data_IF_658960614959
#
_entry.id   IF_658960614959
#
_cell.length_a   1.000
_cell.length_b   1.000
_cell.length_c   1.000
_cell.angle_alpha   90.00
_cell.angle_beta   90.00
_cell.angle_gamma   90.00
#
_symmetry.space_group_name_H-M   'P 1'
#
loop_
_entity.id
_entity.type
_entity.pdbx_description
1 polymer ?
#
# COMPACT_ATOMS: atom_id res chain seq x y z
N UNK A 1 -15.11 -60.15 -72.15
CA UNK A 1 -15.26 -59.40 -73.55
C UNK A 1 -14.99 -58.66 -73.78
N UNK A 2 -13.98 -58.54 -74.83
CA UNK A 2 -14.24 -57.04 -75.64
C UNK A 2 -14.32 -55.69 -75.51
N UNK A 3 -12.86 -55.45 -75.75
CA UNK A 3 -12.40 -54.61 -76.88
C UNK A 3 -12.20 -53.63 -76.68
N UNK A 4 -11.20 -52.90 -76.65
CA UNK A 4 -10.54 -52.08 -77.78
C UNK A 4 -10.90 -50.86 -78.34
N UNK A 5 -9.88 -50.18 -78.42
CA UNK A 5 -8.51 -49.66 -79.48
C UNK A 5 -8.73 -48.33 -78.85
N UNK A 6 -8.13 -47.00 -78.90
CA UNK A 6 -6.80 -47.35 -79.87
C UNK A 6 -6.42 -46.07 -80.20
N UNK A 7 -5.42 -45.29 -80.03
CA UNK A 7 -4.46 -44.50 -80.90
C UNK A 7 -3.70 -43.26 -80.55
N UNK A 8 -2.74 -42.76 -80.51
CA UNK A 8 -1.71 -42.44 -80.86
C UNK A 8 -1.63 -40.99 -81.33
N UNK A 9 -0.87 -40.18 -81.15
CA UNK A 9 0.10 -39.37 -81.86
C UNK A 9 0.53 -38.31 -82.18
N UNK A 10 1.61 -37.28 -81.33
CA UNK A 10 1.95 -36.44 -81.80
C UNK A 10 2.89 -35.58 -80.75
N UNK A 11 4.30 -35.82 -80.78
CA UNK A 11 5.26 -35.57 -80.64
C UNK A 11 5.62 -33.96 -81.49
N UNK A 12 5.98 -32.93 -80.81
CA UNK A 12 6.00 -31.69 -81.42
C UNK A 12 7.36 -31.25 -80.28
N UNK A 13 8.57 -31.10 -80.33
CA UNK A 13 9.35 -30.49 -79.89
C UNK A 13 9.63 -29.27 -80.27
N UNK A 14 9.54 -27.86 -79.34
CA UNK A 14 9.95 -26.69 -79.66
C UNK A 14 10.94 -26.07 -78.60
N UNK A 15 11.97 -25.90 -78.90
CA UNK A 15 13.20 -24.89 -78.49
C UNK A 15 12.77 -23.95 -77.63
N UNK A 16 14.12 -23.83 -76.83
CA UNK A 16 14.63 -23.20 -76.09
C UNK A 16 14.80 -21.80 -77.10
N UNK A 17 14.10 -20.19 -76.20
CA UNK A 17 14.74 -19.53 -76.78
C UNK A 17 13.57 -18.93 -76.72
N UNK A 18 13.17 -18.07 -75.20
CA UNK A 18 12.49 -16.57 -74.41
C UNK A 18 11.71 -17.15 -73.07
N UNK A 19 13.02 -16.95 -72.40
CA UNK A 19 12.88 -16.72 -70.88
C UNK A 19 14.31 -15.76 -70.47
N UNK A 20 13.76 -14.57 -70.86
CA UNK A 20 14.78 -13.50 -70.23
C UNK A 20 14.25 -12.11 -70.78
N UNK A 21 13.00 -11.77 -70.00
CA UNK A 21 12.31 -10.43 -69.26
C UNK A 21 11.43 -10.59 -68.72
N UNK A 22 11.56 -10.34 -67.53
CA UNK A 22 10.07 -10.63 -66.14
C UNK A 22 10.34 -10.74 -65.15
N UNK A 23 11.43 -10.59 -64.37
CA UNK A 23 12.10 -10.32 -62.88
C UNK A 23 12.26 -9.21 -62.52
N UNK A 24 11.41 -8.26 -62.62
CA UNK A 24 11.63 -7.06 -62.06
C UNK A 24 10.85 -6.18 -61.02
N UNK A 25 10.11 -6.70 -59.56
CA UNK A 25 8.70 -6.22 -60.17
C UNK A 25 7.70 -6.88 -58.64
N UNK A 26 8.43 -7.59 -57.84
CA UNK A 26 7.97 -7.94 -56.26
C UNK A 26 8.72 -8.20 -55.17
N UNK A 27 9.47 -7.24 -54.80
CA UNK A 27 10.00 -7.12 -53.54
C UNK A 27 9.69 -5.68 -52.95
N UNK A 28 8.99 -5.36 -52.51
CA UNK A 28 7.92 -3.87 -52.03
C UNK A 28 6.46 -4.45 -50.70
N UNK A 29 6.31 -5.77 -50.43
CA UNK A 29 5.24 -5.81 -50.04
C UNK A 29 5.44 -6.77 -48.48
N UNK A 30 6.18 -6.70 -47.98
CA UNK A 30 7.15 -7.82 -46.69
C UNK A 30 7.47 -6.64 -45.57
N UNK A 31 6.75 -5.84 -44.97
CA UNK A 31 7.34 -4.74 -44.33
C UNK A 31 6.24 -4.47 -43.70
N UNK A 32 4.47 -5.02 -43.80
CA UNK A 32 3.62 -4.86 -42.57
C UNK A 32 4.10 -5.23 -41.58
N UNK A 33 5.24 -4.54 -40.70
CA UNK A 33 5.08 -4.62 -38.82
C UNK A 33 3.66 -4.60 -38.80
N UNK A 34 3.31 -5.89 -37.96
CA UNK A 34 1.50 -6.41 -37.33
C UNK A 34 1.47 -4.92 -36.39
N UNK A 35 1.24 -4.20 -36.25
CA UNK A 35 0.19 -2.75 -35.74
C UNK A 35 -0.73 -4.06 -34.91
N UNK A 36 0.09 -3.96 -33.54
CA UNK A 36 -0.86 -5.12 -32.52
C UNK A 36 -1.75 -4.28 -32.67
N UNK A 37 -2.95 -4.49 -32.88
CA UNK A 37 -4.29 -3.63 -32.04
C UNK A 37 -4.41 -3.55 -31.57
N UNK A 38 -4.44 -2.34 -30.99
CA UNK A 38 -4.37 -1.60 -29.86
C UNK A 38 -5.81 -1.97 -29.38
N UNK A 39 -6.04 -2.66 -28.54
CA UNK A 39 -7.63 -3.02 -27.75
C UNK A 39 -7.98 -1.96 -27.57
N UNK A 40 -9.34 -1.65 -27.23
CA UNK A 40 -10.19 -0.64 -27.17
C UNK A 40 -11.09 -0.99 -26.19
N UNK A 41 -10.82 -2.21 -25.53
CA UNK A 41 -11.65 -2.33 -24.17
C UNK A 41 -11.46 -1.55 -23.00
N UNK A 42 -12.00 -1.28 -22.10
CA UNK A 42 -11.66 -0.16 -21.40
C UNK A 42 -10.76 -0.68 -19.94
N UNK A 43 -9.54 0.08 -19.68
CA UNK A 43 -8.42 -0.23 -18.43
C UNK A 43 -9.46 -0.43 -16.81
N UNK A 44 -9.93 -1.46 -17.21
CA UNK A 44 -10.60 -1.88 -15.26
C UNK A 44 -9.94 -1.67 -13.71
N UNK A 45 -9.98 -1.37 -12.90
CA UNK A 45 -9.58 -1.07 -11.82
C UNK A 45 -9.99 -1.21 -10.82
N UNK A 46 -9.49 -1.46 -9.35
CA UNK A 46 -10.76 -1.74 -8.51
C UNK A 46 -10.28 -1.06 -7.39
N UNK A 47 -11.13 -0.58 -6.16
CA UNK A 47 -10.38 -0.05 -4.60
C UNK A 47 -11.18 -1.30 -3.94
N UNK A 48 -10.84 -2.21 -3.82
CA UNK A 48 -11.17 -3.30 -2.55
C UNK A 48 -10.93 -2.84 -1.30
N UNK A 49 -11.90 -2.30 -0.55
CA UNK A 49 -11.79 -1.49 0.87
C UNK A 49 -12.15 -1.99 1.86
N UNK A 50 -12.25 -1.41 3.36
CA UNK A 50 -12.83 -1.85 4.06
C UNK A 50 -13.84 -0.03 4.38
N UNK A 51 -15.26 -0.60 3.49
CA UNK A 51 -15.83 0.73 4.17
C UNK A 51 -17.14 0.88 4.64
N UNK A 52 -17.41 -0.69 5.40
CA UNK A 52 -18.06 -0.54 6.79
C UNK A 52 -17.76 -1.33 7.92
N UNK A 53 -16.60 -1.83 7.93
CA UNK A 53 -15.92 -2.67 9.04
C UNK A 53 -15.47 -1.61 10.24
N UNK A 54 -14.41 -2.80 10.57
CA UNK A 54 -13.43 -2.14 11.88
C UNK A 54 -12.89 -0.58 11.02
N UNK A 55 -11.85 -0.83 9.97
CA UNK A 55 -10.99 -0.02 9.44
C UNK A 55 -12.23 0.98 8.26
N UNK A 56 -13.34 1.37 8.38
CA UNK A 56 -13.86 2.06 7.65
C UNK A 56 -13.66 3.58 7.77
N UNK A 57 -13.20 4.22 9.07
CA UNK A 57 -12.56 5.45 9.11
C UNK A 57 -11.37 5.66 8.83
N UNK A 58 -10.38 4.77 8.64
CA UNK A 58 -8.84 4.98 8.03
C UNK A 58 -9.11 4.55 6.22
N UNK A 59 -9.54 3.45 5.61
CA UNK A 59 -9.80 3.44 4.35
C UNK A 59 -10.84 3.85 3.70
N UNK A 60 -11.98 2.67 3.33
CA UNK A 60 -13.33 3.15 3.42
C UNK A 60 -13.69 4.17 1.94
N UNK A 61 -14.60 4.51 2.25
CA UNK A 61 -14.85 5.77 1.40
C UNK A 61 -14.06 6.88 0.85
N UNK A 62 -13.13 6.69 1.76
CA UNK A 62 -11.62 8.02 1.25
C UNK A 62 -10.99 6.90 0.53
N UNK A 63 -10.76 6.15 0.57
CA UNK A 63 -9.48 5.70 -0.64
C UNK A 63 -10.17 5.62 -1.94
N UNK A 64 -11.56 5.30 -1.82
CA UNK A 64 -12.61 5.45 -3.15
C UNK A 64 -12.61 7.00 -3.23
N UNK A 65 -12.63 7.64 -2.71
CA UNK A 65 -12.60 9.13 -3.09
C UNK A 65 -11.41 9.98 -3.67
N UNK A 66 -10.02 8.73 -2.94
CA UNK A 66 -8.43 9.63 -3.60
C UNK A 66 -8.30 8.59 -4.83
N UNK A 67 -9.13 7.53 -4.90
CA UNK A 67 -8.82 6.57 -6.25
C UNK A 67 -9.85 8.15 -7.32
N UNK A 68 -10.97 7.74 -7.39
CA UNK A 68 -11.74 8.65 -8.20
C UNK A 68 -10.62 9.89 -8.73
N UNK A 69 -10.23 10.72 -7.73
CA UNK A 69 -9.78 12.54 -7.87
C UNK A 69 -8.59 11.58 -8.80
N UNK A 70 -7.60 10.77 -8.69
CA UNK A 70 -6.30 10.01 -9.23
C UNK A 70 -7.01 9.63 -10.59
N UNK A 71 -8.34 8.91 -10.46
CA UNK A 71 -8.68 8.73 -12.16
C UNK A 71 -8.94 9.89 -12.96
N UNK A 72 -9.70 10.84 -12.19
CA UNK A 72 -10.40 12.30 -12.53
C UNK A 72 -9.08 13.04 -13.00
N UNK A 73 -8.02 13.38 -12.23
CA UNK A 73 -7.08 14.50 -12.99
C UNK A 73 -6.26 13.45 -13.90
N UNK A 74 -6.40 12.07 -14.04
CA UNK A 74 -5.60 11.62 -15.31
C UNK A 74 -6.48 11.43 -17.02
N UNK A 75 -8.02 12.27 -16.51
CA UNK A 75 -8.58 12.57 -17.70
C UNK A 75 -9.79 11.54 -18.34
N UNK A 76 -9.81 10.49 -17.04
CA UNK A 76 -10.53 9.51 -17.27
C UNK A 76 -10.27 8.28 -18.62
N UNK A 77 -9.13 8.93 -19.34
CA UNK A 77 -8.45 7.21 -20.08
C UNK A 77 -6.99 7.38 -20.09
N UNK A 78 -6.51 6.14 -20.18
CA UNK A 78 -4.94 5.73 -20.41
C UNK A 78 -4.77 5.26 -21.32
N UNK A 79 -4.02 5.43 -22.51
CA UNK A 79 -3.30 4.62 -24.07
C UNK A 79 -4.46 4.67 -24.77
N UNK A 80 -5.54 6.09 -24.82
CA UNK A 80 -6.88 6.37 -26.15
C UNK A 80 -7.87 5.03 -25.13
N UNK A 81 -7.82 4.20 -23.73
CA UNK A 81 -9.12 3.45 -22.94
C UNK A 81 -9.58 3.91 -22.01
N UNK A 82 -11.09 3.89 -22.49
CA UNK A 82 -11.58 4.35 -20.82
C UNK A 82 -10.98 3.88 -19.95
N UNK A 83 -10.89 4.29 -18.58
CA UNK A 83 -10.60 3.98 -17.15
C UNK A 83 -11.88 3.55 -16.40
N UNK A 84 -12.18 2.76 -16.11
CA UNK A 84 -13.45 1.76 -15.04
C UNK A 84 -12.65 1.70 -13.74
N UNK A 85 -13.64 2.52 -12.67
CA UNK A 85 -12.99 2.25 -11.26
C UNK A 85 -14.17 1.65 -10.51
N UNK A 86 -13.87 0.55 -9.98
CA UNK A 86 -15.03 -0.18 -9.37
C UNK A 86 -14.69 -0.05 -8.09
N UNK A 87 -15.65 -0.12 -7.21
CA UNK A 87 -15.52 -0.20 -5.68
C UNK A 87 -15.87 -1.49 -5.03
N UNK A 88 -15.49 -1.63 -3.76
CA UNK A 88 -16.05 -3.22 -3.39
C UNK A 88 -15.48 -2.49 -1.74
N UNK A 89 -16.51 -3.46 -0.84
CA UNK A 89 -16.21 -3.61 0.45
C UNK A 89 -16.07 -5.33 1.28
N UNK A 90 -15.39 -5.12 1.51
CA UNK A 90 -14.70 -6.60 2.30
C UNK A 90 -15.21 -6.52 3.41
N UNK A 91 -15.93 -5.44 4.07
CA UNK A 91 -16.54 -5.66 5.49
C UNK A 91 -15.16 -6.27 6.48
N UNK A 92 -14.22 -5.88 6.23
CA UNK A 92 -13.00 -7.21 7.63
C UNK A 92 -13.12 -8.18 7.10
N UNK A 93 -13.94 -8.76 6.13
CA UNK A 93 -14.19 -10.61 5.78
C UNK A 93 -13.34 -10.90 4.72
N UNK A 94 -12.35 -12.11 4.80
CA UNK A 94 -11.88 -12.76 3.48
C UNK A 94 -12.15 -13.28 2.75
N UNK A 95 -13.43 -14.18 3.30
CA UNK A 95 -14.59 -14.72 2.14
C UNK A 95 -15.12 -13.53 0.98
N UNK A 96 -15.83 -12.50 1.90
CA UNK A 96 -15.98 -11.75 0.99
C UNK A 96 -14.85 -10.58 -0.04
N UNK A 97 -14.14 -10.73 0.73
CA UNK A 97 -12.84 -9.80 -0.42
C UNK A 97 -12.04 -10.70 -1.01
N UNK A 98 -12.03 -12.02 -1.13
CA UNK A 98 -11.87 -13.08 -2.13
C UNK A 98 -12.94 -13.21 -2.94
N UNK A 99 -14.10 -13.12 -2.77
CA UNK A 99 -15.59 -13.42 -3.51
C UNK A 99 -15.08 -12.04 -4.74
N UNK A 100 -15.18 -10.97 -4.02
CA UNK A 100 -15.02 -9.77 -4.85
C UNK A 100 -13.63 -9.29 -5.85
N UNK A 101 -12.48 -10.11 -5.21
CA UNK A 101 -11.37 -9.98 -5.71
C UNK A 101 -11.24 -10.87 -6.98
N UNK A 102 -11.87 -12.52 -6.78
CA UNK A 102 -11.81 -13.20 -7.72
C UNK A 102 -12.79 -13.35 -8.93
N UNK A 103 -14.50 -12.03 -8.47
CA UNK A 103 -14.79 -11.72 -9.75
C UNK A 103 -14.49 -10.42 -10.05
N UNK A 104 -13.95 -9.47 -10.23
CA UNK A 104 -13.39 -8.16 -10.50
C UNK A 104 -12.21 -9.08 -11.52
N UNK A 105 -11.25 -10.37 -11.30
CA UNK A 105 -10.22 -10.20 -11.89
C UNK A 105 -10.90 -11.23 -13.16
N UNK A 106 -11.89 -12.62 -13.01
CA UNK A 106 -12.54 -12.42 -14.06
C UNK A 106 -13.11 -11.86 -15.24
N UNK A 107 -13.80 -10.56 -14.97
CA UNK A 107 -13.91 -9.29 -15.48
C UNK A 107 -13.29 -8.65 -15.86
N UNK A 108 -11.94 -8.95 -16.01
CA UNK A 108 -10.90 -8.04 -16.14
C UNK A 108 -10.10 -7.30 -15.70
N UNK A 109 -10.64 -6.89 -14.51
CA UNK A 109 -9.86 -6.25 -13.33
C UNK A 109 -7.99 -6.22 -13.92
N UNK A 110 -7.16 -5.16 -14.32
CA UNK A 110 -6.08 -5.27 -14.03
C UNK A 110 -5.32 -5.09 -12.96
N UNK A 111 -5.54 -4.64 -11.63
CA UNK A 111 -5.13 -3.95 -10.58
C UNK A 111 -6.36 -3.76 -9.29
N UNK A 112 -5.94 -4.31 -8.01
CA UNK A 112 -6.86 -3.85 -7.14
C UNK A 112 -6.11 -3.53 -6.16
N UNK A 113 -6.54 -2.17 -5.57
CA UNK A 113 -5.97 -1.09 -4.72
C UNK A 113 -6.64 -1.28 -3.23
N UNK A 114 -6.14 -0.57 -2.67
CA UNK A 114 -6.35 -0.71 -1.19
C UNK A 114 -5.83 -2.18 -0.17
N UNK A 115 -7.21 -2.58 -0.14
CA UNK A 115 -7.22 -3.87 0.64
C UNK A 115 -6.31 -3.97 2.21
N UNK A 116 -7.14 -4.17 3.01
CA UNK A 116 -6.65 -3.16 3.97
C UNK A 116 -6.51 -5.06 5.69
N UNK A 117 -7.02 -5.78 5.81
CA UNK A 117 -7.14 -6.43 6.43
C UNK A 117 -6.23 -7.55 6.09
N UNK A 118 -5.12 -8.18 7.06
CA UNK A 118 -4.17 -9.21 6.90
C UNK A 118 -4.41 -10.16 6.06
N UNK A 119 -5.74 -10.74 6.39
CA UNK A 119 -6.18 -12.12 5.75
C UNK A 119 -6.89 -12.37 4.69
N UNK A 120 -7.77 -11.01 4.24
CA UNK A 120 -7.60 -10.52 3.34
C UNK A 120 -6.79 -10.60 2.08
N UNK A 121 -5.82 -9.38 2.30
CA UNK A 121 -4.59 -8.79 1.63
C UNK A 121 -3.72 -10.41 1.43
N UNK A 122 -3.36 -11.64 2.30
CA UNK A 122 -2.92 -12.73 1.65
C UNK A 122 -3.79 -13.41 0.47
N UNK A 123 -4.81 -13.50 0.90
CA UNK A 123 -5.96 -14.26 -0.33
C UNK A 123 -5.79 -13.52 -1.34
N UNK A 124 -5.96 -12.29 -1.57
CA UNK A 124 -6.20 -11.56 -2.76
C UNK A 124 -4.76 -11.06 -3.76
N UNK A 125 -3.14 -11.42 -2.91
CA UNK A 125 -1.86 -11.60 -3.36
C UNK A 125 -1.79 -13.20 -4.20
N UNK A 126 -2.52 -14.43 -3.29
CA UNK A 126 -2.38 -15.14 -4.08
C UNK A 126 -3.49 -14.98 -5.46
N UNK A 127 -4.37 -15.01 -5.36
CA UNK A 127 -5.82 -15.09 -6.22
C UNK A 127 -4.58 -13.98 -7.21
N UNK A 128 -3.91 -12.94 -7.16
CA UNK A 128 -3.66 -12.02 -8.27
C UNK A 128 -2.11 -12.63 -8.69
N UNK A 129 -1.67 -13.47 -8.35
CA UNK A 129 -0.54 -14.18 -8.65
C UNK A 129 -1.02 -15.23 -9.64
N UNK A 130 -2.40 -16.25 -9.29
CA UNK A 130 -2.38 -17.15 -9.94
C UNK A 130 -3.10 -16.79 -10.84
N UNK A 131 -3.88 -15.43 -11.08
CA UNK A 131 -4.68 -14.82 -12.65
C UNK A 131 -3.55 -13.95 -12.93
N UNK A 132 -2.07 -13.77 -12.72
CA UNK A 132 -1.30 -12.61 -13.76
C UNK A 132 -2.28 -11.70 -13.54
N UNK A 133 -2.86 -11.19 -12.64
CA UNK A 133 -2.86 -9.77 -12.04
C UNK A 133 -2.49 -9.42 -10.83
N UNK A 134 -2.80 -7.66 -10.69
CA UNK A 134 -2.06 -6.67 -9.84
C UNK A 134 -2.54 -6.58 -8.57
N UNK A 135 -1.90 -6.83 -7.51
CA UNK A 135 -2.93 -6.09 -6.16
C UNK A 135 -1.50 -5.39 -5.45
N UNK A 136 -1.92 -3.87 -5.18
CA UNK A 136 -1.34 -2.96 -4.63
C UNK A 136 -1.70 -2.93 -2.89
N UNK A 137 -1.11 -3.02 -1.95
CA UNK A 137 -1.36 -2.58 -0.67
C UNK A 137 -1.29 -1.23 -0.47
N UNK A 138 -2.40 -0.39 0.30
CA UNK A 138 -2.17 0.51 1.13
C UNK A 138 -2.77 0.94 2.33
N UNK A 139 -3.56 0.10 2.77
CA UNK A 139 -3.79 -0.39 4.19
C UNK A 139 -3.43 -1.56 4.96
N UNK A 140 -2.61 -2.58 4.31
CA UNK A 140 -1.94 -3.60 4.80
C UNK A 140 -1.00 -2.97 5.63
N UNK A 141 -0.82 -3.58 7.15
CA UNK A 141 0.13 -3.24 8.01
C UNK A 141 1.17 -4.43 7.56
N UNK A 142 0.73 -5.97 7.40
CA UNK A 142 1.95 -6.56 7.89
C UNK A 142 3.27 -6.70 7.10
N UNK A 143 4.35 -6.72 7.73
CA UNK A 143 5.74 -7.42 6.75
C UNK A 143 5.90 -8.43 6.28
N UNK A 144 4.78 -9.06 6.56
CA UNK A 144 4.94 -10.67 6.01
C UNK A 144 4.23 -10.49 4.22
N UNK A 145 3.61 -9.36 3.76
CA UNK A 145 3.14 -9.10 2.28
C UNK A 145 4.59 -9.25 1.35
N UNK A 146 5.82 -8.56 1.89
CA UNK A 146 7.14 -8.55 1.23
C UNK A 146 7.82 -9.46 1.66
N UNK A 147 7.67 -10.25 2.66
CA UNK A 147 8.55 -11.32 3.50
C UNK A 147 7.73 -12.77 2.56
N UNK A 148 7.43 -13.49 3.45
CA UNK A 148 7.36 -15.23 3.66
C UNK A 148 6.24 -15.61 2.44
N UNK A 149 5.10 -14.20 1.93
CA UNK A 149 3.75 -13.90 1.01
C UNK A 149 4.07 -13.24 -0.08
N UNK A 150 5.45 -13.03 -0.17
CA UNK A 150 6.21 -12.03 -1.42
C UNK A 150 5.27 -12.36 -2.49
N UNK A 151 5.39 -11.55 -3.17
CA UNK A 151 4.68 -11.77 -4.82
C UNK A 151 5.18 -11.50 -6.13
N UNK A 152 5.50 -11.43 -6.99
CA UNK A 152 5.99 -10.70 -8.07
C UNK A 152 4.73 -9.51 -9.00
N UNK A 153 3.74 -10.14 -8.35
CA UNK A 153 2.37 -9.60 -8.95
C UNK A 153 1.72 -8.49 -7.42
N UNK A 154 2.18 -8.47 -6.10
CA UNK A 154 2.13 -7.58 -5.12
C UNK A 154 3.15 -6.48 -4.89
N UNK A 155 2.62 -5.53 -4.48
CA UNK A 155 3.13 -3.95 -4.21
C UNK A 155 2.79 -3.26 -2.93
N UNK A 156 3.53 -3.61 -1.82
CA UNK A 156 3.27 -3.15 -0.27
C UNK A 156 3.77 -1.74 -0.48
N UNK A 157 2.34 -0.61 -0.58
CA UNK A 157 2.88 0.93 -1.00
C UNK A 157 3.14 1.73 -0.02
N UNK A 158 2.41 1.81 1.21
CA UNK A 158 1.93 2.97 2.17
C UNK A 158 3.20 2.32 3.39
N UNK A 159 2.96 2.01 4.12
CA UNK A 159 3.44 1.73 5.61
C UNK A 159 3.66 -0.01 5.99
N UNK A 160 4.48 -0.72 7.13
CA UNK A 160 4.37 -1.79 7.31
C UNK A 160 4.52 -1.60 9.03
N UNK A 161 4.03 -2.70 9.74
CA UNK A 161 4.43 -2.72 11.33
C UNK A 161 5.71 -3.09 11.65
N UNK A 162 6.42 -2.80 10.77
CA UNK A 162 8.59 -2.87 10.77
C UNK A 162 8.33 -1.07 10.96
N UNK A 163 8.02 -0.88 10.43
CA UNK A 163 8.52 0.80 9.62
C UNK A 163 7.35 2.07 11.10
N UNK A 164 6.70 1.35 11.13
CA UNK A 164 5.83 1.93 12.70
C UNK A 164 6.36 1.74 13.76
N UNK A 165 6.64 0.30 14.23
CA UNK A 165 7.29 -0.52 15.55
C UNK A 165 8.24 0.18 15.85
N UNK A 166 9.66 0.23 14.57
CA UNK A 166 11.03 0.62 14.73
C UNK A 166 10.93 2.28 14.86
N UNK A 167 10.17 2.45 13.70
CA UNK A 167 10.08 4.33 13.97
C UNK A 167 10.14 4.77 15.37
N UNK A 168 8.32 4.40 15.87
CA UNK A 168 7.90 4.84 17.11
C UNK A 168 9.34 4.53 17.87
N UNK A 169 10.14 3.26 17.60
CA UNK A 169 10.60 2.93 19.30
C UNK A 169 12.26 3.78 18.73
N UNK A 170 12.04 4.02 17.78
CA UNK A 170 13.92 5.20 17.09
C UNK A 170 13.28 6.61 17.47
N UNK A 171 12.02 7.02 17.77
CA UNK A 171 11.91 8.81 17.51
C UNK A 171 11.47 8.61 19.51
N UNK A 172 11.42 7.69 20.01
CA UNK A 172 11.31 7.86 21.47
C UNK A 172 12.63 7.69 22.06
N UNK A 173 13.41 6.67 21.36
CA UNK A 173 14.48 6.16 22.09
C UNK A 173 15.73 7.72 21.82
N UNK A 174 15.46 8.63 20.70
CA UNK A 174 16.00 9.48 19.97
C UNK A 174 15.48 10.58 21.21
N UNK A 175 14.79 10.99 21.80
CA UNK A 175 14.21 11.99 23.08
C UNK A 175 14.47 11.56 24.25
N UNK A 176 15.64 10.31 24.07
CA UNK A 176 16.19 9.69 25.47
C UNK A 176 15.18 8.63 26.53
N UNK A 177 14.20 8.41 25.61
CA UNK A 177 13.38 7.29 26.66
C UNK A 177 13.89 5.66 26.67
N UNK A 178 14.37 4.82 27.58
CA UNK A 178 15.26 4.38 26.92
C UNK A 178 14.53 2.62 28.07
N UNK A 179 13.73 2.54 28.45
CA UNK A 179 12.83 1.71 29.26
C UNK A 179 11.82 1.98 28.82
N UNK A 180 11.32 0.61 28.15
CA UNK A 180 9.84 0.52 27.88
C UNK A 180 9.44 -0.77 28.65
N UNK A 181 7.78 -0.66 28.63
CA UNK A 181 7.25 -1.66 28.90
C UNK A 181 5.69 -1.55 27.39
N UNK A 182 5.30 -2.99 27.43
CA UNK A 182 4.07 -2.75 26.82
C UNK A 182 2.24 -3.11 26.82
N UNK A 183 1.87 -2.94 26.35
CA UNK A 183 0.24 -3.20 26.17
C UNK A 183 0.05 -3.57 24.66
N UNK A 184 0.02 -5.04 24.89
CA UNK A 184 0.12 -5.77 23.77
C UNK A 184 -0.95 -6.56 23.07
N UNK A 185 -1.79 -5.94 22.24
CA UNK A 185 -3.11 -7.00 21.91
C UNK A 185 -2.20 -8.51 21.83
N UNK A 186 -3.19 -9.31 21.71
CA UNK A 186 -2.70 -10.82 22.04
C UNK A 186 -3.11 -11.91 20.78
N UNK A 187 -2.97 -11.45 19.65
CA UNK A 187 -2.57 -11.11 18.68
C UNK A 187 -1.22 -11.55 17.51
N UNK A 188 -1.63 -11.82 16.48
CA UNK A 188 0.05 -11.61 15.45
C UNK A 188 0.53 -10.86 15.54
N UNK A 189 -0.45 -9.20 15.03
CA UNK A 189 -0.37 -8.26 14.83
C UNK A 189 0.12 -7.49 15.97
N UNK A 190 -0.44 -7.60 17.19
CA UNK A 190 0.41 -6.99 18.20
C UNK A 190 1.77 -7.41 19.07
N UNK A 191 1.65 -9.43 18.77
CA UNK A 191 3.29 -9.33 18.70
C UNK A 191 4.13 -9.32 18.01
N UNK A 192 3.65 -8.75 16.60
CA UNK A 192 4.78 -8.30 15.33
C UNK A 192 5.15 -7.06 15.82
N UNK A 193 4.15 -6.17 16.12
CA UNK A 193 4.54 -4.76 16.48
C UNK A 193 5.73 -4.78 17.90
N UNK A 194 5.21 -5.56 19.01
CA UNK A 194 6.34 -5.70 19.82
C UNK A 194 7.55 -6.28 19.94
N UNK A 195 7.48 -7.17 19.04
CA UNK A 195 8.71 -7.92 18.52
C UNK A 195 9.68 -6.94 17.75
N UNK A 196 9.53 -6.31 16.63
CA UNK A 196 10.12 -5.69 15.74
C UNK A 196 10.46 -4.17 16.86
N UNK A 197 9.54 -4.10 17.87
CA UNK A 197 10.01 -2.98 18.63
C UNK A 197 10.97 -3.30 19.43
N UNK A 198 10.78 -4.36 19.75
CA UNK A 198 11.30 -5.08 21.47
C UNK A 198 12.99 -4.80 20.80
N UNK A 199 13.46 -5.58 19.63
CA UNK A 199 14.79 -5.78 19.03
C UNK A 199 15.79 -4.89 18.70
N UNK A 200 14.62 -3.68 18.13
CA UNK A 200 15.31 -2.53 17.78
C UNK A 200 15.82 -1.92 19.05
N UNK A 201 14.82 -1.68 19.90
CA UNK A 201 14.90 -0.79 21.25
C UNK A 201 16.20 -1.98 22.52
N UNK A 202 15.75 -3.28 22.31
CA UNK A 202 17.61 -3.83 22.55
C UNK A 202 18.83 -3.81 21.75
N UNK A 203 18.72 -3.39 20.57
CA UNK A 203 20.01 -3.69 19.55
C UNK A 203 20.53 -1.94 19.87
N UNK A 204 20.10 -0.80 20.69
CA UNK A 204 20.40 0.31 20.61
C UNK A 204 20.37 1.08 22.16
N UNK A 205 20.68 -0.32 22.97
CA UNK A 205 20.91 0.30 24.31
C UNK A 205 19.57 0.69 25.38
N UNK A 206 18.74 0.10 24.80
CA UNK A 206 17.21 0.27 25.72
C UNK A 206 17.13 -1.23 26.44
N UNK A 207 15.75 -1.00 27.20
CA UNK A 207 15.44 -2.37 27.80
C UNK A 207 13.89 -2.24 27.42
N UNK A 208 13.12 -3.75 27.99
CA UNK A 208 12.22 -3.87 27.46
C UNK A 208 11.69 -4.71 28.85
N UNK A 209 11.05 -3.95 29.93
CA UNK A 209 10.71 -4.18 31.24
C UNK A 209 9.65 -5.53 31.49
N UNK A 210 9.06 -5.35 30.55
CA UNK A 210 7.71 -6.54 30.20
C UNK A 210 6.78 -6.16 29.50
N UNK A 211 6.22 -6.99 29.43
CA UNK A 211 3.97 -6.49 28.95
C UNK A 211 3.35 -7.17 29.45
N UNK A 212 2.16 -6.55 29.10
CA UNK A 212 0.79 -7.29 29.37
C UNK A 212 0.42 -7.19 27.94
N UNK A 213 -0.68 -8.81 27.56
CA UNK A 213 -1.27 -9.15 26.96
C UNK A 213 -2.60 -8.84 26.90
N UNK A 214 -3.13 -8.35 25.67
CA UNK A 214 -4.59 -7.98 26.20
C UNK A 214 -5.26 -8.90 25.11
N UNK A 215 -7.18 -8.98 25.44
CA UNK A 215 -7.48 -9.57 24.49
C UNK A 215 -8.29 -8.09 23.54
N UNK A 216 -8.66 -8.50 22.15
CA UNK A 216 -9.30 -7.40 20.94
C UNK A 216 -10.33 -6.69 21.64
N UNK A 217 -11.34 -7.69 22.40
CA UNK A 217 -12.63 -6.61 22.70
C UNK A 217 -12.22 -6.30 24.10
N UNK A 218 -10.89 -5.72 24.63
CA UNK A 218 -11.15 -5.44 26.03
C UNK A 218 -11.59 -4.00 25.85
N UNK A 219 -12.25 -3.56 26.81
CA UNK A 219 -12.91 -2.32 26.87
C UNK A 219 -12.36 -0.97 28.18
N UNK A 220 -12.03 -1.81 29.03
CA UNK A 220 -11.19 -1.66 30.10
C UNK A 220 -10.11 -1.92 30.23
N UNK A 221 -9.34 -0.96 30.28
CA UNK A 221 -7.21 -1.20 30.58
C UNK A 221 -7.29 -0.42 31.71
N UNK A 222 -8.03 -0.36 32.96
CA UNK A 222 -7.77 -0.07 34.05
C UNK A 222 -6.24 -0.93 34.82
N UNK A 223 -6.88 -2.22 34.83
CA UNK A 223 -5.82 -3.18 35.60
C UNK A 223 -4.80 -3.17 34.34
N UNK A 224 -4.71 -2.96 33.30
CA UNK A 224 -3.13 -3.27 32.71
C UNK A 224 -2.48 -1.83 32.67
N UNK A 225 -2.90 -0.60 32.99
CA UNK A 225 -2.64 0.74 33.16
C UNK A 225 -2.11 0.61 34.04
N UNK A 226 -2.22 0.02 35.71
CA UNK A 226 -1.60 -0.03 36.95
C UNK A 226 -0.44 -0.60 36.65
N UNK A 227 -0.38 -2.02 35.68
CA UNK A 227 0.19 -2.82 35.88
C UNK A 227 1.69 -1.95 35.06
N UNK A 228 1.59 -1.18 33.84
CA UNK A 228 2.36 -0.58 33.46
C UNK A 228 2.73 0.27 34.26
N UNK A 229 1.98 1.26 35.09
CA UNK A 229 2.39 2.22 36.19
C UNK A 229 3.48 1.20 36.85
N UNK A 230 3.51 0.45 37.49
CA UNK A 230 3.94 -0.14 38.28
C UNK A 230 5.27 -0.70 38.07
N UNK A 231 5.47 -1.14 36.85
CA UNK A 231 6.60 -1.22 35.66
C UNK A 231 7.87 -0.30 36.01
N UNK A 232 7.53 0.80 36.37
CA UNK A 232 8.28 1.76 36.50
C UNK A 232 9.11 2.44 35.17
N UNK A 233 8.35 1.83 33.92
CA UNK A 233 9.22 1.93 32.65
C UNK A 233 9.00 3.21 32.26
N UNK A 234 9.63 4.21 31.35
CA UNK A 234 9.62 5.38 30.92
C UNK A 234 8.25 5.62 30.09
N UNK A 235 8.47 5.06 28.91
CA UNK A 235 7.66 4.58 28.06
C UNK A 235 6.37 3.15 28.21
N UNK A 236 5.21 3.57 27.86
CA UNK A 236 4.46 2.39 27.80
C UNK A 236 4.44 2.44 26.16
N UNK A 237 4.64 0.89 25.47
CA UNK A 237 4.69 0.92 23.88
C UNK A 237 3.03 0.46 24.04
N UNK A 238 2.45 0.97 23.06
CA UNK A 238 0.73 0.63 23.19
C UNK A 238 1.05 -0.47 21.25
N UNK A 239 1.29 -1.30 21.38
CA UNK A 239 1.06 -2.39 20.57
C UNK A 239 -0.18 -3.21 19.70
N UNK A 240 -1.36 -2.19 19.64
CA UNK A 240 -2.31 -2.57 19.50
C UNK A 240 -3.11 -2.12 18.24
N UNK A 241 -3.86 -2.38 17.72
CA UNK A 241 -4.90 -1.75 16.57
C UNK A 241 -5.24 -0.36 17.14
N UNK A 242 -5.21 0.46 15.81
CA UNK A 242 -5.73 2.01 16.17
C UNK A 242 -7.09 1.76 17.47
N UNK A 243 -8.59 1.52 17.16
CA UNK A 243 -9.47 2.09 17.90
C UNK A 243 -9.13 1.56 18.98
N UNK A 244 -8.61 0.99 19.54
CA UNK A 244 -7.89 0.16 21.34
C UNK A 244 -7.00 1.66 21.47
N UNK A 245 -5.83 1.79 20.43
CA UNK A 245 -5.16 3.10 21.28
C UNK A 245 -5.53 4.16 21.80
N UNK A 246 -6.85 4.58 21.03
CA UNK A 246 -7.51 5.64 21.26
C UNK A 246 -8.06 5.72 22.60
N UNK A 247 -8.37 4.31 23.38
CA UNK A 247 -9.35 4.17 24.14
C UNK A 247 -8.49 4.17 25.44
N UNK A 248 -7.58 3.37 24.93
CA UNK A 248 -5.72 3.13 26.02
C UNK A 248 -5.43 4.72 26.24
N UNK A 249 -5.23 5.31 25.49
CA UNK A 249 -4.94 6.88 25.30
C UNK A 249 -6.14 7.78 26.65
N UNK A 250 -7.23 7.53 26.10
CA UNK A 250 -8.03 8.37 27.07
C UNK A 250 -8.14 7.66 28.56
N UNK A 251 -8.11 6.48 28.42
CA UNK A 251 -8.19 5.77 30.00
C UNK A 251 -6.83 6.29 30.59
N UNK A 252 -5.96 6.80 29.84
CA UNK A 252 -4.59 6.82 30.71
C UNK A 252 -4.71 8.46 31.02
N UNK A 253 -4.88 8.75 30.55
CA UNK A 253 -5.13 10.57 30.68
C UNK A 253 -6.03 10.53 32.05
N UNK A 254 -7.11 9.63 32.67
CA UNK A 254 -7.74 9.59 33.96
C UNK A 254 -6.56 9.32 34.99
N UNK A 255 -5.77 7.96 34.59
CA UNK A 255 -4.66 7.49 35.60
C UNK A 255 -3.16 8.46 35.24
N UNK A 256 -3.64 9.78 34.93
CA UNK A 256 -2.31 10.62 35.12
C UNK A 256 -1.15 10.82 34.32
N UNK A 257 -0.99 9.53 33.30
CA UNK A 257 -0.14 9.90 32.31
C UNK A 257 0.20 10.63 31.62
N UNK A 258 -0.55 11.91 31.26
CA UNK A 258 -0.18 13.25 30.68
C UNK A 258 0.66 13.88 31.63
N UNK A 259 0.66 13.85 32.77
CA UNK A 259 1.40 14.83 33.59
C UNK A 259 2.38 13.83 34.71
N UNK A 260 2.60 12.69 34.25
CA UNK A 260 3.31 11.33 34.90
C UNK A 260 4.86 11.65 34.38
N UNK A 261 5.73 10.48 34.91
CA UNK A 261 6.92 10.46 34.36
C UNK A 261 6.63 10.18 33.30
N UNK A 262 5.71 8.77 33.03
CA UNK A 262 5.96 7.42 32.17
C UNK A 262 5.21 8.10 31.12
N UNK A 263 5.64 8.19 29.94
CA UNK A 263 5.04 8.53 28.53
C UNK A 263 4.02 7.64 27.72
N UNK A 264 3.45 8.06 26.97
CA UNK A 264 2.67 7.03 25.72
C UNK A 264 3.45 6.56 24.72
N UNK A 265 3.31 5.63 23.94
CA UNK A 265 4.59 5.71 22.74
C UNK A 265 3.19 4.42 21.82
N UNK A 266 2.16 5.16 21.20
CA UNK A 266 1.27 4.75 20.76
C UNK A 266 2.36 4.05 19.26
N UNK A 267 1.70 2.97 18.80
CA UNK A 267 2.68 2.13 17.22
C UNK A 267 1.41 1.88 16.32
N UNK A 268 1.27 2.83 15.49
CA UNK A 268 0.30 3.10 14.16
C UNK A 268 -1.32 3.66 14.61
N UNK A 269 -0.98 4.72 14.95
CA UNK A 269 -2.02 5.65 15.41
C UNK A 269 -2.11 7.01 14.49
N UNK A 270 -3.01 7.56 13.51
CA UNK A 270 -2.85 7.98 12.32
C UNK A 270 -3.58 9.26 12.52
N UNK A 271 -3.73 10.53 11.75
CA UNK A 271 -4.22 11.78 11.77
C UNK A 271 -5.22 11.82 12.46
N UNK A 272 -6.32 11.14 11.79
CA UNK A 272 -7.89 10.92 12.31
C UNK A 272 -8.21 9.99 13.73
N UNK A 273 -7.39 9.47 14.43
CA UNK A 273 -7.48 8.80 15.02
C UNK A 273 -6.75 10.51 16.90
N UNK A 274 -6.15 11.03 16.05
CA UNK A 274 -5.27 11.92 16.86
C UNK A 274 -6.68 13.34 16.95
N UNK A 275 -7.11 13.28 15.73
CA UNK A 275 -8.34 14.09 15.77
C UNK A 275 -9.58 13.35 16.46
N UNK A 276 -10.10 12.16 16.60
CA UNK A 276 -10.98 11.49 17.78
C UNK A 276 -10.19 11.42 19.13
N UNK A 277 -9.60 11.45 19.34
CA UNK A 277 -8.88 11.57 20.42
C UNK A 277 -9.06 13.04 21.32
N UNK A 278 -8.84 13.65 20.41
CA UNK A 278 -8.63 15.00 20.81
C UNK A 278 -7.09 15.69 21.79
N UNK A 279 -6.70 17.24 21.25
CA UNK A 279 -5.55 17.32 21.58
C UNK A 279 -5.69 17.34 22.68
N UNK A 280 -5.79 17.66 24.00
CA UNK A 280 -5.77 17.64 25.16
C UNK A 280 -5.36 16.30 25.82
N UNK A 281 -5.61 14.80 25.11
CA UNK A 281 -5.27 13.76 25.56
C UNK A 281 -4.11 13.25 24.97
N UNK A 282 -4.14 14.11 23.82
CA UNK A 282 -3.06 13.46 22.91
C UNK A 282 -1.91 14.47 22.88
N UNK A 283 -1.85 15.31 23.28
CA UNK A 283 -0.77 16.21 23.01
C UNK A 283 0.96 15.43 23.86
N UNK A 284 1.73 16.03 22.75
CA UNK A 284 3.14 14.99 22.83
C UNK A 284 3.32 13.94 22.62
N UNK A 285 2.46 13.31 22.14
CA UNK A 285 2.48 11.93 21.83
C UNK A 285 3.65 11.90 20.45
N UNK A 286 4.39 10.86 20.11
CA UNK A 286 5.23 10.88 18.53
C UNK A 286 4.85 10.04 18.20
N UNK A 287 4.20 10.26 16.60
CA UNK A 287 3.45 9.50 15.92
C UNK A 287 4.30 9.02 14.58
N UNK A 288 4.54 8.59 13.80
CA UNK A 288 5.09 7.68 12.79
C UNK A 288 4.07 7.59 11.40
N UNK A 289 4.41 8.28 10.34
CA UNK A 289 3.67 8.38 9.25
C UNK A 289 4.05 8.78 8.26
N UNK A 290 4.28 8.32 6.95
CA UNK A 290 4.65 8.95 5.85
C UNK A 290 4.21 9.83 5.58
N UNK A 291 3.28 10.72 5.64
CA UNK A 291 1.88 11.61 5.10
C UNK A 291 1.64 12.57 6.08
N UNK A 292 1.73 13.96 6.29
CA UNK A 292 0.68 14.50 7.02
C UNK A 292 -0.14 15.89 5.55
N UNK A 293 -1.10 16.04 6.23
CA UNK A 293 -1.41 17.18 5.02
C UNK A 293 -1.24 18.55 5.13
N UNK A 294 -0.45 18.78 6.11
CA UNK A 294 0.27 20.17 6.18
C UNK A 294 1.25 20.22 6.40
N UNK A 295 2.32 19.06 5.13
CA UNK A 295 3.62 18.55 5.40
C UNK A 295 4.13 19.93 4.19
N UNK A 296 3.79 20.09 3.50
CA UNK A 296 4.35 21.23 2.08
C UNK A 296 3.12 21.72 1.27
N UNK A 297 3.82 22.16 0.42
CA UNK A 297 2.49 22.86 -0.02
C UNK A 297 1.69 21.90 -1.20
N UNK A 298 2.43 21.03 -1.75
CA UNK A 298 2.01 19.99 -2.45
C UNK A 298 0.72 18.90 -1.69
N UNK A 299 1.17 18.99 -0.42
CA UNK A 299 0.19 18.24 0.32
C UNK A 299 -0.81 18.88 0.85
N UNK A 300 -1.07 19.98 0.59
CA UNK A 300 -1.77 21.00 1.45
C UNK A 300 -2.58 21.22 -0.20
N UNK A 301 -2.14 21.02 -1.40
CA UNK A 301 -3.30 21.41 -2.42
C UNK A 301 -3.63 19.61 -2.51
N UNK A 302 -2.92 19.03 -2.62
CA UNK A 302 -4.31 17.67 -2.68
C UNK A 302 -5.19 17.79 -1.35
N UNK A 303 -4.79 17.89 -0.07
CA UNK A 303 -5.70 17.66 0.70
C UNK A 303 -6.54 18.76 1.41
N UNK A 304 -6.69 20.28 0.25
CA UNK A 304 -7.72 21.10 0.06
C UNK A 304 -8.69 20.38 -0.88
N UNK A 305 -8.33 19.69 -1.92
CA UNK A 305 -9.40 19.16 -3.12
C UNK A 305 -9.67 17.64 -2.22
N UNK A 306 -9.49 16.97 -1.62
CA UNK A 306 -9.73 16.01 -0.69
C UNK A 306 -10.80 16.11 -0.10
N UNK A 307 -10.60 17.35 0.88
CA UNK A 307 -11.63 17.61 2.41
C UNK A 307 -12.95 18.20 1.48
N UNK A 308 -12.96 18.96 0.63
CA UNK A 308 -13.62 19.10 -0.53
C UNK A 308 -15.06 17.75 -0.76
N UNK A 309 -14.57 16.77 -1.10
CA UNK A 309 -14.84 15.93 -1.71
C UNK A 309 -15.65 14.94 -0.51
N UNK A 310 -14.55 14.71 0.73
CA UNK A 310 -15.01 13.48 1.38
C UNK A 310 -15.34 14.31 3.12
N UNK A 311 -15.04 15.39 3.08
CA UNK A 311 -15.60 16.25 4.50
C UNK A 311 -14.31 16.10 5.44
N UNK A 312 -13.29 15.30 5.63
CA UNK A 312 -12.03 15.18 5.98
C UNK A 312 -11.17 15.19 5.78
N UNK A 313 -9.90 15.56 6.38
CA UNK A 313 -8.75 15.72 5.99
C UNK A 313 -8.62 13.97 6.02
N UNK A 314 -7.54 13.81 4.78
CA UNK A 314 -7.03 12.23 4.33
C UNK A 314 -5.93 12.04 5.44
N UNK A 315 -5.39 10.61 5.39
CA UNK A 315 -4.56 10.03 6.23
C UNK A 315 -3.68 9.59 5.52
N UNK A 316 -2.91 9.32 5.50
CA UNK A 316 -1.31 8.29 4.66
C UNK A 316 -2.46 7.46 3.99
N UNK A 317 -3.25 6.77 4.34
CA UNK A 317 -3.71 5.58 3.50
C UNK A 317 -4.63 5.76 2.42
N UNK A 318 -5.37 6.95 2.60
CA UNK A 318 -6.32 7.24 1.68
C UNK A 318 -5.36 8.51 0.04
N UNK A 319 -4.17 9.36 1.37
CA UNK A 319 -3.70 9.69 0.10
C UNK A 319 -2.78 9.45 -0.77
N UNK A 320 -2.44 7.79 0.13
CA UNK A 320 -1.38 6.55 -0.62
C UNK A 320 -2.05 5.90 -2.02
N UNK A 321 -3.26 6.14 -1.94
CA UNK A 321 -4.28 5.34 -2.98
C UNK A 321 -4.00 6.46 -4.00
N UNK A 322 -4.32 7.31 -3.82
CA UNK A 322 -4.06 8.44 -5.07
C UNK A 322 -2.54 8.31 -5.70
N UNK A 323 -1.49 8.14 -4.99
CA UNK A 323 -0.59 8.12 -5.63
C UNK A 323 -0.05 6.70 -6.82
N UNK A 324 -0.87 5.74 -5.66
CA UNK A 324 -0.35 4.22 -5.90
C UNK A 324 -1.75 4.19 -7.66
N UNK A 325 -2.58 4.94 -7.65
CA UNK A 325 -3.55 4.67 -8.92
C UNK A 325 -2.27 5.37 -10.00
N UNK A 326 -2.27 6.20 -9.73
CA UNK A 326 -1.64 7.23 -10.47
C UNK A 326 0.15 7.05 -10.93
N UNK A 327 0.19 6.44 -10.55
CA UNK A 327 1.42 5.72 -10.91
C UNK A 327 1.11 4.48 -11.76
N UNK A 328 0.35 3.78 -11.13
CA UNK A 328 -0.31 2.40 -11.93
C UNK A 328 -0.48 2.60 -13.63
N UNK A 329 -1.71 4.15 -13.56
CA UNK A 329 -1.55 4.73 -14.92
C UNK A 329 -0.95 4.94 -15.50
N UNK A 330 0.20 6.27 -15.06
CA UNK A 330 1.32 6.06 -15.72
C UNK A 330 1.90 5.14 -16.27
N UNK A 331 2.35 3.79 -15.93
CA UNK A 331 3.11 2.49 -16.51
C UNK A 331 2.42 1.95 -17.20
N UNK A 332 0.84 1.99 -17.94
CA UNK A 332 0.08 1.68 -18.26
C UNK A 332 0.34 2.19 -20.10
N UNK A 333 0.51 4.11 -19.33
CA UNK A 333 0.81 5.22 -20.76
C UNK A 333 2.02 4.70 -20.65
N UNK A 334 3.07 4.76 -20.05
CA UNK A 334 4.69 4.02 -20.76
C UNK A 334 4.79 2.99 -21.17
N UNK A 335 4.31 1.90 -21.08
CA UNK A 335 4.32 0.29 -21.98
C UNK A 335 3.21 0.41 -23.09
N UNK A 336 2.25 1.29 -23.01
CA UNK A 336 1.28 1.11 -23.98
C UNK A 336 0.50 0.09 -24.26
N UNK A 337 0.80 -0.57 -22.67
CA UNK A 337 -0.15 -2.08 -22.80
C UNK A 337 -0.66 -2.24 -21.62
N UNK A 338 -1.77 -2.68 -20.85
CA UNK A 338 -2.17 -3.33 -19.65
C UNK A 338 -2.25 -4.72 -19.12
N UNK A 339 -0.86 -5.29 -19.64
CA UNK A 339 -0.58 -6.65 -19.74
C UNK A 339 0.42 -6.69 -18.35
N UNK A 340 0.09 -7.52 -17.22
CA UNK A 340 0.96 -7.67 -15.97
C UNK A 340 2.27 -7.01 -16.05
N UNK A 341 2.66 -7.95 -16.61
CA UNK A 341 4.01 -8.26 -16.34
C UNK A 341 5.09 -6.66 -16.99
N UNK A 342 4.26 -6.32 -17.96
CA UNK A 342 4.37 -4.84 -18.36
C UNK A 342 4.46 -3.83 -17.81
N UNK A 343 3.54 -3.83 -17.38
CA UNK A 343 2.93 -2.71 -16.40
C UNK A 343 3.95 -2.90 -15.06
N UNK A 344 4.18 -3.85 -14.42
CA UNK A 344 5.06 -4.42 -13.11
C UNK A 344 6.85 -3.94 -13.36
N UNK A 345 7.13 -4.16 -14.42
CA UNK A 345 8.27 -3.75 -14.54
C UNK A 345 8.22 -2.15 -14.79
N UNK A 346 7.66 -1.33 -15.72
CA UNK A 346 7.61 0.28 -15.54
C UNK A 346 7.74 0.41 -14.19
N UNK A 347 6.35 -0.38 -13.67
CA UNK A 347 6.33 0.71 -11.85
C UNK A 347 7.41 0.29 -11.39
N UNK A 348 8.03 -0.47 -11.00
CA UNK A 348 9.55 -0.83 -10.62
C UNK A 348 10.72 -0.12 -11.36
N UNK A 349 10.58 0.08 -12.56
CA UNK A 349 12.06 0.69 -12.88
C UNK A 349 11.76 2.24 -12.89
N UNK A 350 10.19 2.72 -12.58
CA UNK A 350 10.57 3.84 -12.76
C UNK A 350 9.99 4.26 -10.88
N UNK A 351 11.14 5.38 -10.66
CA UNK A 351 11.02 5.95 -9.66
C UNK A 351 9.55 6.81 -9.21
N UNK A 352 8.90 6.45 -8.02
CA UNK A 352 7.64 6.95 -7.18
C UNK A 352 7.62 8.89 -6.95
N UNK A 353 7.30 9.38 -7.72
CA UNK A 353 7.36 11.19 -7.23
C UNK A 353 6.16 11.45 -7.28
N UNK A 354 5.62 11.68 -6.36
CA UNK A 354 4.17 12.10 -6.46
C UNK A 354 4.09 13.55 -5.08
N UNK A 355 2.82 14.16 -4.64
CA UNK A 355 3.28 15.01 -3.47
C UNK A 355 3.31 14.06 -1.73
N UNK A 356 3.37 13.18 -1.82
CA UNK A 356 3.61 12.54 -0.87
C UNK A 356 5.10 11.98 -0.52
N UNK A 357 6.01 11.54 -2.07
CA UNK A 357 6.98 10.53 -2.00
C UNK A 357 7.63 11.50 -2.86
N UNK A 358 9.10 11.42 -2.24
CA UNK A 358 10.18 11.78 -3.54
C UNK A 358 10.82 11.09 -3.59
N UNK A 359 11.39 10.58 -4.75
CA UNK A 359 12.34 9.39 -5.13
C UNK A 359 12.18 7.95 -4.49
N UNK A 360 11.07 7.42 -4.58
CA UNK A 360 10.22 6.39 -4.09
C UNK A 360 10.54 5.42 -4.99
N UNK A 361 11.64 4.05 -4.54
CA UNK A 361 11.99 2.81 -5.35
C UNK A 361 11.20 1.82 -4.88
N UNK A 362 10.50 1.32 -5.99
CA UNK A 362 9.44 -0.59 -5.67
C UNK A 362 10.65 -1.77 -5.71
N UNK A 363 11.31 -1.85 -4.15
CA UNK A 363 11.78 -2.99 -4.43
C UNK A 363 11.82 -3.69 -5.12
N UNK A 364 12.32 -5.57 -5.26
CA UNK A 364 12.07 -7.01 -5.93
C UNK A 364 10.97 -7.57 -4.96
N UNK A 365 11.09 -7.80 -3.73
CA UNK A 365 9.92 -8.04 -3.07
C UNK A 365 8.87 -7.29 -2.80
N UNK A 366 8.40 -6.43 -3.64
CA UNK A 366 7.54 -5.19 -4.11
C UNK A 366 7.13 -4.37 -2.79
N UNK A 367 8.06 -3.96 -2.22
CA UNK A 367 8.02 -2.88 -0.62
C UNK A 367 8.17 -1.77 -1.83
N UNK A 368 7.52 -0.64 -1.89
CA UNK A 368 7.82 0.92 -2.12
C UNK A 368 8.59 1.02 -0.86
N UNK A 369 10.03 1.34 -1.21
CA UNK A 369 10.91 2.38 -0.11
C UNK A 369 10.67 3.67 -0.22
N UNK A 370 9.92 4.45 0.94
CA UNK A 370 10.10 6.21 0.82
C UNK A 370 10.26 6.00 2.26
N UNK A 371 10.27 7.89 2.55
CA UNK A 371 10.73 8.58 3.72
C UNK A 371 9.70 8.13 4.94
N UNK A 372 9.74 7.91 6.07
CA UNK A 372 8.92 8.25 7.25
C UNK A 372 9.04 9.48 7.84
N UNK A 373 8.23 10.15 8.59
CA UNK A 373 8.27 11.22 8.94
C UNK A 373 7.87 11.11 11.02
N UNK A 374 8.53 11.58 11.27
CA UNK A 374 8.07 11.48 13.01
C UNK A 374 7.67 13.20 13.29
N UNK A 375 6.08 13.12 13.97
CA UNK A 375 5.30 14.16 14.05
C UNK A 375 5.16 13.89 15.90
N UNK A 376 5.25 15.10 16.46
CA UNK A 376 4.81 15.53 17.62
C UNK A 376 3.40 15.84 17.70
N UNK A 377 2.37 15.29 18.36
CA UNK A 377 0.81 15.64 18.51
C UNK A 377 0.93 17.29 19.53
N UNK A 378 0.39 17.98 18.64
CA UNK A 378 0.56 19.47 19.79
C UNK A 378 -0.64 19.67 20.92
N UNK A 379 0.03 20.59 21.21
CA UNK A 379 -0.87 21.43 22.68
C UNK A 379 -2.26 22.05 22.05
N UNK A 380 -3.02 21.52 22.48
CA UNK A 380 -4.43 22.65 22.31
C UNK A 380 -3.75 23.99 22.00
N UNK A 381 -3.04 24.32 22.63
CA UNK A 381 -2.36 26.11 22.29
C UNK A 381 -1.25 26.59 21.21
N UNK A 382 -0.85 25.26 20.52
CA UNK A 382 -0.65 25.50 19.38
C UNK A 382 -1.25 24.95 18.01
N UNK A 383 -1.92 24.90 18.24
CA UNK A 383 -3.14 24.15 17.13
C UNK A 383 -3.99 25.80 16.38
N UNK A 384 -3.67 25.63 15.45
CA UNK A 384 -4.43 27.13 14.27
C UNK A 384 -5.61 26.19 13.84
N UNK A 385 -6.31 24.87 14.27
CA UNK A 385 -7.65 24.80 13.51
C UNK A 385 -7.93 23.28 13.82
N UNK A 386 -8.89 22.79 13.23
CA UNK A 386 -9.39 21.32 13.53
C UNK A 386 -8.65 20.13 13.31
N UNK A 387 -7.75 20.32 12.39
CA UNK A 387 -6.87 19.15 12.09
C UNK A 387 -5.14 19.89 11.77
N UNK A 388 -5.19 20.94 12.72
CA UNK A 388 -3.82 21.25 12.46
C UNK A 388 -2.96 20.28 13.81
N UNK A 389 -2.93 19.20 13.58
CA UNK A 389 -2.45 18.18 15.06
C UNK A 389 -1.08 17.98 15.16
N UNK A 390 -0.58 18.18 14.63
CA UNK A 390 1.13 17.74 14.56
C UNK A 390 1.94 18.97 14.26
N UNK A 391 3.23 19.08 14.84
CA UNK A 391 4.70 19.69 14.64
C UNK A 391 5.64 18.64 14.16
N UNK A 392 6.02 18.48 13.03
CA UNK A 392 7.14 17.90 12.08
C UNK A 392 8.35 18.33 13.31
N UNK A 393 9.13 16.73 13.83
CA UNK A 393 10.55 16.22 14.33
C UNK A 393 11.44 16.15 13.33
N UNK A 394 11.56 15.13 12.67
CA UNK A 394 12.36 14.28 11.79
C UNK A 394 11.76 13.79 10.74
N UNK A 395 12.82 13.53 9.94
CA UNK A 395 12.70 12.24 9.17
C UNK A 395 13.04 11.14 8.79
N UNK A 396 12.73 9.93 9.09
CA UNK A 396 13.52 8.35 8.83
C UNK A 396 13.59 8.10 7.20
N UNK A 397 14.42 8.54 6.92
CA UNK A 397 15.52 8.26 5.42
C UNK A 397 14.99 6.84 4.82
N UNK A 398 14.44 6.35 3.76
CA UNK A 398 14.00 5.49 3.30
C UNK A 398 14.29 3.63 3.03
N UNK A 399 15.98 4.14 3.53
CA UNK A 399 16.60 3.34 3.80
C UNK A 399 16.51 2.71 5.02
N UNK A 400 16.16 3.78 5.54
CA UNK A 400 16.26 2.94 7.02
C UNK A 400 14.26 2.92 7.86
N UNK A 401 13.92 3.11 7.28
CA UNK A 401 12.20 3.11 7.37
C UNK A 401 11.72 1.73 7.67
N UNK A 402 12.37 0.96 6.20
CA UNK A 402 11.89 -0.49 6.22
C UNK A 402 12.92 -1.47 6.18
N UNK A 403 12.02 -2.53 6.55
CA UNK A 403 12.96 -3.72 7.10
C UNK A 403 13.92 -3.91 5.78
N UNK A 404 15.15 -4.62 5.67
CA UNK A 404 16.08 -4.82 4.79
C UNK A 404 15.20 -6.14 4.21
N UNK A 405 16.15 -6.26 3.04
CA UNK A 405 15.19 -7.37 2.46
C UNK A 405 15.75 -8.82 2.45
N UNK A 406 15.06 -9.60 3.06
CA UNK A 406 15.81 -11.07 3.41
C UNK A 406 15.31 -12.28 2.20
N UNK A 407 16.44 -12.96 1.62
CA UNK A 407 16.03 -13.80 0.62
C UNK A 407 16.02 -15.05 1.27
N UNK A 408 15.60 -15.15 2.18
CA UNK A 408 15.07 -16.53 3.44
C UNK A 408 14.02 -16.56 3.50
N UNK A 409 13.46 -15.23 3.46
CA UNK A 409 11.77 -14.93 3.63
C UNK A 409 11.30 -14.80 2.16
N UNK A 410 11.96 -14.20 1.20
CA UNK A 410 11.30 -13.84 -0.03
C UNK A 410 12.67 -14.26 -1.54
N UNK A 411 12.08 -14.81 -1.90
CA UNK A 411 12.87 -15.13 -3.38
C UNK A 411 12.82 -14.84 -4.56
N UNK A 412 12.25 -13.96 -4.06
CA UNK A 412 11.99 -12.30 -5.37
C UNK A 412 13.63 -11.51 -5.07
N UNK A 413 14.25 -11.37 -3.77
CA UNK A 413 14.73 -10.87 -3.65
C UNK A 413 16.25 -11.25 -3.34
N UNK A 414 16.92 -12.80 -4.16
CA UNK A 414 17.81 -13.70 -4.14
C UNK A 414 19.05 -12.45 -5.43
#
# INVERSE_FOLDING_TARGET
>A
MKNADGNKGGATALTRRAALAGTAGLALLGGAGRARAQSTAPVKIGVLTDASGTNAGLAGVGSQTAAKMAVDDFGGTVAGRPIVLLNGDHQSKADIGMTLARQWYDDGVGAIFDVGITTVAIGVQQLAREKDKIVIFNSTGTVDMTGKYCSPNGIHWTYDSYSIAVGAARANMEAGLKTWYFMTVDYAYGRSLQAEATKYIEAHGGTVLGSTPHPIETKDFSSDLLKAQASGAQLIGLATPTPLIANIVKQAAEFGFLNGPQKLAPIGLFVNDVYAIGLEQAQGLLIVEPFYWNQNDATRAFSDRFIKLYGKMPNCLQASVYGAVTHYLNAIKASGTDQTQAVLKVMKDTPVNDFMTHDGHIRADGRLLRDMYVFRVKKPSESNGLWDLYNPISTIPADQAFKPADPTACSLVN
#
